data_IF_160298029280
#
_entry.id   IF_160298029280
#
_cell.length_a   1.000
_cell.length_b   1.000
_cell.length_c   1.000
_cell.angle_alpha   90.00
_cell.angle_beta   90.00
_cell.angle_gamma   90.00
#
_symmetry.space_group_name_H-M   'P 1'
#
loop_
_entity.id
_entity.type
_entity.pdbx_description
1 polymer ?
#
# COMPACT_ATOMS: atom_id res chain seq x y z
N UNK A 1 -6.67 -3.60 -30.31
CA UNK A 1 -6.94 -3.11 -29.10
C UNK A 1 -7.13 -4.19 -27.73
N UNK A 2 -6.42 -4.10 -27.16
CA UNK A 2 -6.21 -4.83 -26.13
C UNK A 2 -7.00 -3.83 -25.13
N UNK A 3 -8.37 -4.41 -24.52
CA UNK A 3 -8.69 -3.64 -23.55
C UNK A 3 -8.08 -3.72 -22.20
N UNK A 4 -7.32 -2.25 -21.94
CA UNK A 4 -6.96 -2.05 -20.52
C UNK A 4 -7.93 -2.20 -19.43
N UNK A 5 -8.13 -3.17 -18.66
CA UNK A 5 -8.88 -3.90 -17.67
C UNK A 5 -8.51 -2.44 -16.57
N UNK A 6 -8.59 -1.54 -16.61
CA UNK A 6 -8.75 -0.66 -14.80
C UNK A 6 -8.90 -1.26 -14.05
N UNK A 7 -7.95 -2.19 -13.50
CA UNK A 7 -7.97 -3.02 -11.79
C UNK A 7 -7.50 -1.82 -10.75
N UNK A 8 -8.71 -1.32 -10.79
CA UNK A 8 -9.17 -0.53 -9.63
C UNK A 8 -8.75 -1.02 -8.32
N UNK A 9 -8.12 -0.33 -7.53
CA UNK A 9 -7.07 -0.68 -6.46
C UNK A 9 -8.33 -0.77 -5.13
N UNK A 10 -7.61 -2.65 -4.71
CA UNK A 10 -8.56 -3.43 -4.07
C UNK A 10 -8.59 -3.02 -2.65
N UNK A 11 -7.78 -2.13 -2.06
CA UNK A 11 -7.25 -1.54 -0.66
C UNK A 11 -8.66 -0.86 -0.12
N UNK A 12 -9.61 0.11 -1.13
CA UNK A 12 -10.27 0.93 -0.53
C UNK A 12 -11.63 0.07 -0.27
N UNK A 13 -12.24 -0.73 -0.86
CA UNK A 13 -13.40 -1.74 -0.97
C UNK A 13 -12.77 -3.10 0.43
N UNK A 14 -11.89 -3.37 0.73
CA UNK A 14 -11.55 -4.05 2.20
C UNK A 14 -11.83 -3.28 3.26
N UNK A 15 -11.67 -2.33 3.47
CA UNK A 15 -11.72 -1.42 4.54
C UNK A 15 -13.70 -0.46 4.23
N UNK A 16 -13.95 -0.87 3.11
CA UNK A 16 -15.69 -0.26 3.20
C UNK A 16 -15.79 -1.40 3.63
N UNK A 17 -15.61 -2.72 3.09
CA UNK A 17 -16.56 -4.04 3.44
C UNK A 17 -16.35 -4.17 4.89
N UNK A 18 -14.83 -3.74 5.98
CA UNK A 18 -15.04 -4.13 7.23
C UNK A 18 -15.84 -3.12 7.89
N UNK A 19 -15.42 -1.76 7.54
CA UNK A 19 -16.62 -0.69 8.22
C UNK A 19 -18.03 -0.96 8.08
N UNK A 20 -19.12 -1.90 6.81
CA UNK A 20 -20.09 -2.09 7.11
C UNK A 20 -20.45 -3.43 7.97
N UNK A 21 -19.57 -3.85 7.74
CA UNK A 21 -19.03 -5.03 8.58
C UNK A 21 -19.86 -5.06 10.39
N UNK A 22 -18.64 -3.78 10.68
CA UNK A 22 -18.57 -3.92 12.12
C UNK A 22 -20.06 -3.10 11.98
N UNK A 23 -20.56 -1.90 11.16
CA UNK A 23 -21.91 -1.48 11.65
C UNK A 23 -23.24 -2.21 11.44
N UNK A 24 -23.19 -3.32 11.14
CA UNK A 24 -24.67 -4.69 10.70
C UNK A 24 -24.05 -5.46 12.18
N UNK A 25 -22.80 -6.09 12.70
CA UNK A 25 -22.35 -6.19 13.87
C UNK A 25 -23.51 -5.46 14.98
N UNK A 26 -22.68 -4.09 15.32
CA UNK A 26 -22.97 -3.13 15.99
C UNK A 26 -24.68 -2.79 16.44
N UNK A 27 -25.47 -3.08 15.00
CA UNK A 27 -26.85 -2.92 14.89
C UNK A 27 -27.32 -4.41 15.18
N UNK A 28 -26.75 -5.39 14.87
CA UNK A 28 -27.33 -6.62 15.09
C UNK A 28 -27.18 -6.75 17.05
N UNK A 29 -26.18 -6.08 17.58
CA UNK A 29 -25.85 -6.03 19.25
C UNK A 29 -26.72 -5.31 19.97
N UNK A 30 -26.99 -3.73 19.72
CA UNK A 30 -28.40 -3.25 19.69
C UNK A 30 -29.36 -3.79 19.38
N UNK A 31 -29.74 -4.67 18.40
CA UNK A 31 -30.90 -4.89 18.92
C UNK A 31 -31.34 -6.16 19.60
N UNK A 32 -30.22 -7.41 19.52
CA UNK A 32 -30.28 -7.87 20.82
C UNK A 32 -30.33 -7.92 22.02
N UNK A 33 -29.88 -6.41 22.29
CA UNK A 33 -30.00 -5.85 24.07
C UNK A 33 -30.96 -5.48 24.22
N UNK A 34 -31.85 -4.99 23.19
CA UNK A 34 -33.25 -4.39 23.78
C UNK A 34 -34.56 -4.88 23.28
N UNK A 35 -34.41 -6.17 22.55
CA UNK A 35 -35.34 -6.91 22.69
C UNK A 35 -35.26 -7.84 23.67
N UNK A 36 -34.06 -8.13 24.78
CA UNK A 36 -34.05 -8.84 25.57
C UNK A 36 -34.28 -8.10 27.10
N UNK A 37 -33.92 -6.64 26.15
CA UNK A 37 -34.05 -5.83 28.02
C UNK A 37 -35.10 -5.44 28.00
N UNK A 38 -35.34 -4.56 26.85
CA UNK A 38 -36.40 -3.83 27.47
C UNK A 38 -38.17 -4.61 27.92
N UNK A 39 -38.13 -5.81 27.57
CA UNK A 39 -39.70 -6.43 28.12
C UNK A 39 -40.45 -5.97 29.52
N UNK A 40 -38.60 -6.22 30.11
CA UNK A 40 -38.29 -6.09 31.69
C UNK A 40 -38.46 -4.58 31.86
N UNK A 41 -38.56 -3.78 31.58
CA UNK A 41 -38.44 -2.33 32.19
C UNK A 41 -39.82 -1.46 31.57
N UNK A 42 -39.42 -0.73 32.41
CA UNK A 42 -41.04 0.57 32.55
C UNK A 42 -40.70 1.13 31.35
N UNK A 43 -42.08 1.87 30.64
CA UNK A 43 -42.41 1.97 29.45
C UNK A 43 -40.81 3.75 29.38
N UNK A 44 -40.22 4.59 30.29
CA UNK A 44 -39.78 5.29 30.37
C UNK A 44 -38.17 5.03 30.41
N UNK A 45 -37.79 3.77 31.25
CA UNK A 45 -36.49 2.59 30.98
C UNK A 45 -36.43 2.36 29.56
N UNK A 46 -37.88 2.15 28.94
CA UNK A 46 -37.56 1.58 27.42
C UNK A 46 -36.87 2.92 26.85
N UNK A 47 -37.25 3.77 27.01
CA UNK A 47 -37.05 4.95 26.14
C UNK A 47 -35.75 5.66 26.06
N UNK A 48 -35.10 5.11 27.52
CA UNK A 48 -34.26 5.67 27.77
C UNK A 48 -33.30 4.78 27.34
N UNK A 49 -33.39 3.47 27.32
CA UNK A 49 -32.38 2.21 27.03
C UNK A 49 -32.19 2.82 25.35
N UNK A 50 -33.72 2.93 24.39
CA UNK A 50 -33.38 3.06 23.75
C UNK A 50 -32.38 4.25 22.68
N UNK A 51 -32.68 5.53 23.52
CA UNK A 51 -31.65 6.49 23.03
C UNK A 51 -30.64 6.86 23.62
N UNK A 52 -30.00 5.75 24.50
CA UNK A 52 -28.42 5.11 24.62
C UNK A 52 -27.87 4.45 23.43
N UNK A 53 -28.64 3.68 23.29
CA UNK A 53 -28.26 2.03 21.95
C UNK A 53 -28.30 3.00 21.04
N UNK A 54 -29.25 4.44 20.35
CA UNK A 54 -29.02 4.97 19.25
C UNK A 54 -27.72 5.81 19.25
N UNK A 55 -27.67 6.07 20.64
CA UNK A 55 -26.23 7.19 20.99
C UNK A 55 -24.92 6.53 20.03
N UNK A 56 -25.08 5.24 21.04
CA UNK A 56 -24.45 4.49 20.64
C UNK A 56 -23.52 4.30 19.31
N UNK A 57 -24.54 4.05 18.65
CA UNK A 57 -24.83 3.10 17.35
C UNK A 57 -24.11 4.54 16.49
N UNK A 58 -24.58 5.93 16.78
CA UNK A 58 -24.28 7.34 16.03
C UNK A 58 -23.25 7.59 16.09
N UNK A 59 -22.23 7.23 17.05
CA UNK A 59 -20.57 7.71 17.40
C UNK A 59 -20.37 6.22 16.74
N UNK A 60 -20.43 5.36 16.85
CA UNK A 60 -19.54 3.69 16.33
C UNK A 60 -19.64 4.54 14.65
N UNK A 61 -21.22 5.07 13.80
CA UNK A 61 -20.89 4.93 13.08
C UNK A 61 -20.11 6.57 12.29
N UNK A 62 -20.06 7.36 12.83
CA UNK A 62 -19.35 8.48 12.73
C UNK A 62 -17.52 8.25 12.84
N UNK A 63 -17.39 7.38 13.99
CA UNK A 63 -16.00 7.52 14.41
C UNK A 63 -15.13 5.93 12.97
N UNK A 64 -16.30 5.33 12.18
CA UNK A 64 -16.28 4.32 10.96
C UNK A 64 -16.11 5.41 9.88
N UNK A 65 -17.09 6.68 9.32
CA UNK A 65 -16.50 7.17 8.44
C UNK A 65 -15.54 8.31 8.95
N UNK A 66 -14.90 8.50 9.95
CA UNK A 66 -13.56 9.41 10.28
C UNK A 66 -12.67 8.64 9.72
N UNK A 67 -12.88 7.26 10.85
CA UNK A 67 -11.48 6.77 9.86
C UNK A 67 -11.37 5.80 8.35
N UNK A 68 -12.67 5.77 7.80
CA UNK A 68 -12.53 5.80 6.22
C UNK A 68 -12.13 6.73 5.41
N UNK A 69 -12.54 8.25 6.20
CA UNK A 69 -11.92 9.29 5.14
C UNK A 69 -10.58 9.60 5.53
N UNK A 70 -10.32 9.09 6.22
CA UNK A 70 -8.37 9.36 6.81
C UNK A 70 -7.87 8.47 6.06
N UNK A 71 -8.23 7.09 6.16
CA UNK A 71 -7.73 5.99 5.14
C UNK A 71 -7.70 6.17 3.64
N UNK A 72 -8.78 6.62 3.21
CA UNK A 72 -9.45 7.21 2.03
C UNK A 72 -8.48 7.83 1.19
N UNK A 73 -8.11 9.35 2.04
CA UNK A 73 -7.21 10.06 1.47
C UNK A 73 -5.97 10.12 1.44
N UNK A 74 -5.12 9.25 1.94
CA UNK A 74 -3.64 9.51 2.40
C UNK A 74 -3.23 8.84 0.94
N UNK A 75 -3.23 7.45 0.61
CA UNK A 75 -2.74 6.36 -0.60
C UNK A 75 -3.01 6.77 -2.01
N UNK A 76 -3.31 7.47 -2.57
CA UNK A 76 -3.67 7.78 -3.84
C UNK A 76 -2.83 9.11 -4.35
N UNK A 77 -2.53 9.94 -3.66
CA UNK A 77 -2.18 11.27 -3.94
C UNK A 77 -0.68 11.13 -3.90
N UNK A 78 0.00 10.28 -2.76
CA UNK A 78 1.64 9.97 -3.10
C UNK A 78 1.83 9.49 -4.02
N UNK A 79 0.94 8.50 -4.86
CA UNK A 79 1.22 7.49 -6.11
C UNK A 79 1.10 8.44 -7.09
N UNK A 80 0.32 9.10 -7.56
CA UNK A 80 -0.23 9.91 -8.62
C UNK A 80 1.33 10.80 -8.65
N UNK A 81 1.81 11.51 -7.34
CA UNK A 81 2.86 12.24 -7.45
C UNK A 81 4.10 11.66 -7.63
N UNK A 82 4.49 10.31 -7.14
CA UNK A 82 5.08 9.94 -7.75
C UNK A 82 5.11 9.33 -9.03
N UNK A 83 4.18 8.57 -9.36
CA UNK A 83 3.87 8.46 -10.80
C UNK A 83 3.94 9.70 -11.73
N UNK A 84 4.06 10.89 -11.90
CA UNK A 84 4.19 12.00 -12.65
C UNK A 84 5.65 12.41 -12.15
N UNK A 85 6.18 12.11 -11.47
CA UNK A 85 7.81 12.48 -10.86
C UNK A 85 8.73 11.39 -11.72
N UNK A 86 8.21 9.97 -12.03
CA UNK A 86 9.00 9.11 -12.29
C UNK A 86 8.58 9.28 -13.91
N UNK A 87 7.57 9.92 -14.34
CA UNK A 87 7.71 10.08 -16.24
C UNK A 87 8.06 11.15 -16.23
N UNK A 88 8.34 12.03 -14.97
CA UNK A 88 9.57 13.48 -15.45
C UNK A 88 10.70 12.86 -15.72
N UNK A 89 11.20 11.79 -15.14
CA UNK A 89 12.81 11.23 -15.05
C UNK A 89 13.09 10.92 -16.27
N UNK A 90 11.27 10.05 -16.66
CA UNK A 90 12.04 9.47 -18.03
C UNK A 90 12.13 9.98 -19.04
N UNK A 91 11.17 11.10 -18.88
CA UNK A 91 11.46 12.12 -20.24
C UNK A 91 13.07 13.21 -20.45
N UNK A 92 13.89 12.65 -19.09
CA UNK A 92 14.91 13.15 -18.85
C UNK A 92 15.14 14.37 -18.14
N UNK A 93 14.26 14.67 -17.72
CA UNK A 93 13.58 15.65 -16.22
C UNK A 93 15.13 15.67 -14.86
N UNK A 94 15.76 15.84 -14.98
CA UNK A 94 16.46 14.87 -13.81
C UNK A 94 16.60 16.11 -12.44
N UNK A 95 16.07 17.42 -12.50
CA UNK A 95 16.11 18.49 -11.30
C UNK A 95 14.37 18.06 -10.97
N UNK A 96 14.45 17.06 -10.15
CA UNK A 96 12.76 17.19 -9.72
C UNK A 96 13.32 16.55 -8.27
N UNK A 97 12.55 17.04 -7.06
CA UNK A 97 12.65 17.32 -5.66
C UNK A 97 12.17 16.06 -5.84
N UNK A 98 12.77 15.10 -5.29
CA UNK A 98 12.67 13.57 -4.34
C UNK A 98 13.00 13.56 -3.06
N UNK A 99 13.52 14.46 -2.19
CA UNK A 99 13.34 14.59 -0.87
C UNK A 99 12.51 14.31 -0.06
N UNK A 100 12.45 13.46 0.48
CA UNK A 100 11.38 12.72 1.92
C UNK A 100 12.01 13.09 3.33
N UNK A 101 11.28 13.13 4.18
CA UNK A 101 11.25 12.87 5.62
C UNK A 101 10.55 11.64 5.72
N UNK A 102 9.58 11.03 4.58
CA UNK A 102 8.76 9.82 5.23
C UNK A 102 9.86 8.64 5.74
N UNK A 103 9.29 7.97 6.70
CA UNK A 103 9.60 6.58 7.11
C UNK A 103 8.59 5.29 7.12
N UNK A 104 7.90 5.45 6.26
CA UNK A 104 6.83 4.53 5.48
C UNK A 104 7.06 4.07 4.14
N UNK A 105 6.35 3.26 3.40
CA UNK A 105 6.13 2.38 2.35
C UNK A 105 6.81 3.46 1.13
N UNK A 106 5.85 4.71 1.78
CA UNK A 106 5.61 5.39 0.28
C UNK A 106 7.11 6.38 0.22
N UNK A 107 7.97 6.67 1.56
CA UNK A 107 9.37 7.26 1.60
C UNK A 107 10.28 6.24 0.91
N UNK A 108 9.92 4.86 1.06
CA UNK A 108 10.87 3.89 0.75
C UNK A 108 10.85 3.82 -1.40
N UNK A 109 9.65 3.72 -1.46
CA UNK A 109 8.75 4.22 -3.21
C UNK A 109 10.33 5.43 -3.25
N UNK A 110 9.97 7.08 -2.69
CA UNK A 110 10.45 8.08 -2.88
C UNK A 110 12.16 7.44 -2.79
N UNK A 111 13.28 7.05 -1.85
CA UNK A 111 14.22 6.97 -2.05
C UNK A 111 14.61 5.94 -3.03
N UNK A 112 13.75 4.94 -3.36
CA UNK A 112 14.10 4.29 -4.84
C UNK A 112 14.23 5.08 -6.12
N UNK A 113 13.39 6.36 -5.83
CA UNK A 113 13.09 6.79 -7.25
C UNK A 113 14.08 7.82 -7.66
N UNK A 114 14.55 8.24 -6.20
CA UNK A 114 15.58 9.29 -6.32
C UNK A 114 16.95 8.95 -6.73
N UNK A 115 17.51 7.23 -6.25
CA UNK A 115 18.49 6.32 -6.40
C UNK A 115 18.26 6.29 -8.08
N UNK A 116 16.89 6.00 -8.67
CA UNK A 116 17.10 6.09 -10.37
C UNK A 116 17.18 7.40 -10.71
N UNK A 117 17.13 8.67 -10.42
CA UNK A 117 16.85 9.39 -11.06
C UNK A 117 18.72 10.15 -10.67
N UNK A 118 19.12 9.41 -10.08
CA UNK A 118 20.71 10.40 -9.40
C UNK A 118 21.34 8.85 -10.10
N UNK A 119 20.93 7.56 -10.77
CA UNK A 119 21.79 6.96 -11.44
C UNK A 119 22.00 7.29 -12.90
N UNK A 120 20.51 7.63 -13.68
CA UNK A 120 20.56 8.29 -14.73
C UNK A 120 21.65 9.34 -14.61
N UNK A 121 21.28 10.18 -14.20
CA UNK A 121 22.30 11.53 -13.71
C UNK A 121 23.76 11.01 -14.19
N UNK A 122 24.12 9.95 -13.20
CA UNK A 122 25.55 9.65 -13.25
C UNK A 122 26.01 9.14 -14.17
N UNK A 123 24.96 8.52 -15.28
CA UNK A 123 25.28 7.73 -16.48
C UNK A 123 25.28 8.92 -17.50
N UNK A 124 24.67 9.73 -17.51
CA UNK A 124 25.50 10.83 -18.29
C UNK A 124 26.46 11.50 -18.32
N UNK A 125 26.86 11.32 -17.06
CA UNK A 125 28.31 12.23 -16.54
C UNK A 125 29.56 10.90 -16.57
N UNK A 126 29.52 9.92 -15.98
CA UNK A 126 30.22 9.05 -15.88
C UNK A 126 29.95 7.48 -16.82
N UNK A 127 28.86 7.18 -17.91
CA UNK A 127 28.83 6.14 -19.26
C UNK A 127 28.95 4.85 -17.69
N UNK A 128 27.89 4.94 -16.66
CA UNK A 128 27.38 3.74 -16.24
C UNK A 128 26.27 3.06 -17.38
N UNK A 129 26.61 2.18 -18.03
CA UNK A 129 26.27 1.53 -18.88
C UNK A 129 24.97 1.12 -18.44
N UNK A 130 23.90 1.73 -19.28
CA UNK A 130 22.69 1.45 -19.49
C UNK A 130 21.90 0.31 -19.31
N UNK A 131 22.59 -0.22 -19.96
CA UNK A 131 22.43 -1.89 -20.50
C UNK A 131 22.50 -2.69 -19.04
N UNK A 132 22.71 -2.07 -18.04
CA UNK A 132 22.98 -2.66 -16.84
C UNK A 132 21.95 -2.53 -16.24
N UNK A 133 21.25 -0.87 -16.14
CA UNK A 133 20.22 -0.43 -15.27
C UNK A 133 19.03 -1.37 -15.81
N UNK A 134 18.98 -1.30 -17.34
CA UNK A 134 17.98 -1.49 -18.45
C UNK A 134 18.04 -3.01 -18.34
N UNK A 135 18.79 -4.07 -17.95
CA UNK A 135 19.33 -5.19 -17.25
C UNK A 135 18.53 -5.82 -16.02
N UNK A 136 18.27 -4.87 -15.17
CA UNK A 136 18.17 -5.01 -13.68
C UNK A 136 17.16 -4.45 -13.49
N UNK A 137 16.03 -3.38 -14.64
CA UNK A 137 14.31 -3.61 -14.53
C UNK A 137 14.04 -4.55 -15.22
N UNK A 138 14.14 -4.89 -16.34
CA UNK A 138 13.75 -5.96 -17.07
C UNK A 138 13.75 -7.70 -16.37
N UNK A 139 15.07 -7.86 -15.18
CA UNK A 139 14.74 -8.78 -13.92
C UNK A 139 14.34 -8.38 -12.94
N UNK A 140 13.71 -7.23 -12.92
CA UNK A 140 12.78 -7.05 -11.49
C UNK A 140 11.51 -7.32 -12.15
N UNK A 141 11.14 -6.90 -13.27
CA UNK A 141 9.54 -6.86 -14.26
C UNK A 141 9.73 -8.89 -13.75
N UNK A 142 10.27 -9.68 -14.70
CA UNK A 142 10.04 -11.03 -14.34
C UNK A 142 9.98 -11.51 -12.93
N UNK A 143 10.79 -10.93 -11.81
CA UNK A 143 10.27 -11.04 -10.73
C UNK A 143 9.30 -11.07 -10.15
N UNK A 144 8.75 -9.39 -10.32
CA UNK A 144 7.25 -8.68 -10.10
C UNK A 144 6.46 -9.84 -11.14
N UNK A 145 6.42 -10.60 -12.24
CA UNK A 145 5.50 -11.49 -12.57
C UNK A 145 5.56 -12.53 -12.18
N UNK A 146 6.27 -12.58 -11.16
CA UNK A 146 5.87 -14.35 -10.24
C UNK A 146 6.88 -15.37 -10.77
N UNK A 147 8.38 -14.89 -11.49
CA UNK A 147 9.60 -15.80 -11.40
C UNK A 147 10.37 -15.46 -10.40
N UNK A 148 10.21 -16.36 -9.04
CA UNK A 148 11.09 -15.97 -7.74
C UNK A 148 12.22 -16.36 -7.82
N UNK A 149 12.37 -17.13 -9.55
CA UNK A 149 14.39 -18.13 -9.76
C UNK A 149 14.81 -17.17 -9.91
N UNK A 150 14.36 -15.81 -10.92
CA UNK A 150 15.68 -15.24 -11.28
C UNK A 150 16.43 -14.04 -10.06
N UNK A 151 17.49 -13.59 -10.02
CA UNK A 151 18.36 -13.12 -9.40
C UNK A 151 18.62 -11.65 -9.87
N UNK A 152 19.03 -10.73 -8.97
CA UNK A 152 19.65 -9.53 -9.70
C UNK A 152 21.45 -9.51 -9.59
N UNK A 153 22.08 -9.50 -10.72
CA UNK A 153 23.40 -9.79 -10.45
C UNK A 153 24.37 -9.09 -9.73
N UNK A 154 24.94 -9.76 -8.85
CA UNK A 154 25.79 -8.85 -7.88
C UNK A 154 27.17 -8.51 -8.16
N UNK A 155 27.77 -8.68 -8.59
CA UNK A 155 29.11 -8.71 -9.76
C UNK A 155 28.90 -7.97 -10.38
N UNK A 156 28.36 -6.51 -10.06
CA UNK A 156 28.31 -5.23 -10.99
C UNK A 156 29.54 -3.78 -10.55
N UNK A 157 30.02 -3.06 -11.46
CA UNK A 157 31.17 -2.48 -10.90
C UNK A 157 30.84 -1.63 -10.29
N UNK A 158 29.76 -0.62 -10.07
CA UNK A 158 28.51 0.48 -9.32
C UNK A 158 28.37 -0.64 -8.47
N UNK A 159 29.21 0.17 -7.03
CA UNK A 159 28.80 -0.55 -5.74
C UNK A 159 27.40 -0.22 -5.35
N UNK A 160 26.85 1.06 -5.66
CA UNK A 160 25.21 1.05 -5.26
C UNK A 160 24.47 -0.01 -6.01
N UNK A 161 24.48 -0.27 -7.21
CA UNK A 161 23.67 -1.58 -7.72
C UNK A 161 24.08 -2.71 -6.99
N UNK A 162 25.13 -2.92 -7.38
CA UNK A 162 25.86 -4.44 -6.17
C UNK A 162 24.88 -4.42 -4.99
N UNK A 163 24.78 -2.88 -4.06
CA UNK A 163 24.00 -3.45 -2.75
C UNK A 163 22.57 -3.57 -3.02
N UNK A 164 21.87 -2.59 -4.14
CA UNK A 164 20.48 -3.03 -4.66
C UNK A 164 20.45 -4.21 -4.95
N UNK A 165 21.11 -4.68 -5.92
CA UNK A 165 21.21 -6.66 -6.01
C UNK A 165 20.85 -7.28 -4.80
N UNK A 166 22.10 -7.18 -3.96
CA UNK A 166 22.26 -8.54 -2.84
C UNK A 166 20.78 -7.66 -1.65
N UNK A 167 20.27 -6.48 -1.66
CA UNK A 167 19.21 -6.68 -0.90
C UNK A 167 17.72 -6.87 -1.82
N UNK A 168 17.79 -7.12 -2.91
CA UNK A 168 16.53 -7.43 -3.16
C UNK A 168 16.74 -9.34 -3.33
N UNK A 169 18.17 -9.51 -3.46
CA UNK A 169 17.98 -11.22 -3.73
C UNK A 169 17.74 -11.35 -2.60
N UNK A 170 18.44 -11.24 -1.32
CA UNK A 170 17.78 -11.50 0.40
C UNK A 170 16.18 -11.33 0.66
N UNK A 171 15.35 -10.34 -0.13
CA UNK A 171 14.06 -10.24 -0.04
C UNK A 171 13.54 -11.60 -0.42
N UNK A 172 14.05 -12.13 -1.59
CA UNK A 172 13.45 -13.41 -2.74
C UNK A 172 13.67 -14.47 -2.01
N UNK A 173 15.07 -14.59 -1.10
CA UNK A 173 15.27 -15.92 -0.32
C UNK A 173 14.73 -15.48 0.85
N UNK A 174 13.87 -14.45 1.52
CA UNK A 174 13.03 -14.27 2.50
C UNK A 174 11.50 -15.13 2.07
N UNK A 175 11.12 -14.70 1.37
CA UNK A 175 9.83 -14.72 0.58
C UNK A 175 10.04 -16.42 -0.30
N UNK A 176 10.70 -17.08 -0.26
CA UNK A 176 11.08 -18.79 -0.92
C UNK A 176 11.04 -19.22 0.47
N UNK A 177 11.71 -18.97 1.90
CA UNK A 177 11.76 -19.47 3.12
C UNK A 177 10.23 -19.86 3.11
N UNK A 178 9.70 -18.21 3.26
CA UNK A 178 8.06 -18.18 4.22
C UNK A 178 7.16 -19.31 2.99
N UNK A 179 7.19 -19.28 1.48
CA UNK A 179 6.54 -20.04 0.83
C UNK A 179 6.88 -21.97 1.16
N UNK A 180 8.07 -21.80 1.58
CA UNK A 180 8.16 -23.24 2.17
C UNK A 180 7.74 -24.09 3.47
N UNK A 181 7.90 -22.83 4.32
CA UNK A 181 7.29 -23.29 5.71
C UNK A 181 5.56 -23.65 5.75
N UNK A 182 5.35 -23.00 4.74
CA UNK A 182 3.44 -22.88 4.22
C UNK A 182 2.76 -24.16 3.70
N UNK A 183 4.45 -24.67 2.79
CA UNK A 183 3.98 -26.06 2.27
C UNK A 183 3.64 -27.29 3.42
N UNK A 184 4.11 -27.05 4.44
CA UNK A 184 4.88 -28.15 5.23
C UNK A 184 3.53 -28.51 6.41
#
# INVERSE_FOLDING_TARGET
MSAVTKRSGSYGRTLGVGAVLVLVLATLAVVNVYTNLAPEMSGSQQSMLLSGLVSILLIVAVALLFVATIIGRERTAAVETLAAQARQIEQGELDVDLATNRTDDVGDIYRALAVLRDSEQLDRQHGVSAEVVAQYCETAVEISNGNDDSRLEENVDDPQLAELAMRFNEILDQRKRDAEIDSR
#
